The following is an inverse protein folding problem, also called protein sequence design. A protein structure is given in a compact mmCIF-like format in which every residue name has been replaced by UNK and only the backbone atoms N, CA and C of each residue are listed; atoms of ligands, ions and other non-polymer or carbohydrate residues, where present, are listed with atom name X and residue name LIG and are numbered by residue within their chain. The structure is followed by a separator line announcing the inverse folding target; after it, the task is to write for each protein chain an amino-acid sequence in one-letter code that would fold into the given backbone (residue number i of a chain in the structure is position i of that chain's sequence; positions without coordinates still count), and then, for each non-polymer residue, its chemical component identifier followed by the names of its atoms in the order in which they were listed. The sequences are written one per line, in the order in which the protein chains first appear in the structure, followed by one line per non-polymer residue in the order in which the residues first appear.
data_IF_880479369446
#
_entry.id   IF_880479369446
#
_cell.length_a   1.000
_cell.length_b   1.000
_cell.length_c   1.000
_cell.angle_alpha   90.00
_cell.angle_beta   90.00
_cell.angle_gamma   90.00
#
_symmetry.space_group_name_H-M   'P 1'
#
loop_
_entity.id
_entity.type
_entity.pdbx_description
1 polymer ?
#
# COMPACT_ATOMS: atom_id res chain seq x y z
N UNK A 1 -1.21 7.79 16.92
CA UNK A 1 -1.93 7.82 15.58
C UNK A 1 -2.70 9.54 16.03
N UNK A 2 -3.11 9.76 16.71
CA UNK A 2 -4.08 11.47 17.10
C UNK A 2 -3.16 12.44 16.50
N UNK A 3 -1.67 12.52 16.77
CA UNK A 3 -0.75 12.96 15.97
C UNK A 3 -1.07 13.64 14.69
N UNK A 4 -1.08 11.95 13.75
CA UNK A 4 -0.83 12.12 12.36
C UNK A 4 -2.16 12.89 12.13
N UNK A 5 -3.37 12.00 12.55
CA UNK A 5 -4.34 12.66 11.78
C UNK A 5 -4.94 13.64 12.20
N UNK A 6 -4.22 14.60 13.53
CA UNK A 6 -4.57 16.10 13.65
C UNK A 6 -3.66 16.32 12.31
N UNK A 7 -2.99 16.46 11.76
CA UNK A 7 -1.67 17.38 10.88
C UNK A 7 -2.51 16.54 9.19
N UNK A 8 -3.14 15.89 9.22
CA UNK A 8 -3.78 15.63 7.97
C UNK A 8 -4.94 16.47 8.03
N UNK A 9 -5.62 16.52 8.91
CA UNK A 9 -6.65 17.12 9.29
C UNK A 9 -6.26 18.70 8.79
N UNK A 10 -5.14 18.80 9.55
CA UNK A 10 -4.74 20.39 9.51
C UNK A 10 -3.97 21.00 7.73
N UNK A 11 -4.20 19.66 7.04
CA UNK A 11 -2.96 19.96 5.80
C UNK A 11 -1.52 20.43 5.88
N UNK A 12 -0.74 19.93 6.88
CA UNK A 12 0.45 20.10 6.82
C UNK A 12 1.36 19.20 7.88
N UNK A 13 1.20 17.79 7.27
CA UNK A 13 1.29 16.87 7.14
C UNK A 13 2.99 16.59 6.83
N UNK A 14 3.82 16.02 7.21
CA UNK A 14 5.31 15.71 7.65
C UNK A 14 5.74 15.27 8.16
N UNK A 15 6.04 14.09 7.99
CA UNK A 15 6.66 12.33 8.35
C UNK A 15 7.53 11.73 7.63
N UNK A 16 9.10 11.93 8.47
CA UNK A 16 10.52 11.44 7.74
C UNK A 16 9.72 10.03 7.73
N UNK A 17 10.47 8.72 7.23
CA UNK A 17 9.90 7.39 6.83
C UNK A 17 11.64 6.77 6.40
N UNK A 18 11.72 5.65 7.28
CA UNK A 18 13.27 5.05 7.03
C UNK A 18 12.72 3.81 6.36
N UNK A 19 14.07 3.00 5.72
CA UNK A 19 13.88 1.77 5.15
C UNK A 19 12.82 2.06 4.26
N UNK A 20 12.74 2.83 3.24
CA UNK A 20 11.81 3.22 1.83
C UNK A 20 11.96 2.37 0.97
N UNK A 21 11.61 1.25 0.39
CA UNK A 21 11.85 0.48 -0.76
C UNK A 21 10.62 0.45 -1.83
N UNK A 22 11.03 0.60 -2.86
CA UNK A 22 10.06 0.59 -4.38
C UNK A 22 10.69 -0.28 -5.10
N UNK A 23 9.08 -1.65 -5.37
CA UNK A 23 9.78 -2.76 -5.89
C UNK A 23 8.84 -2.56 -7.46
N UNK A 24 9.05 -2.92 -8.35
CA UNK A 24 8.03 -3.17 -9.36
C UNK A 24 7.31 -4.11 -9.34
N UNK A 25 6.11 -3.54 -9.88
CA UNK A 25 5.10 -4.96 -9.63
C UNK A 25 5.42 -5.72 -10.86
N UNK A 26 5.40 -7.09 -10.52
CA UNK A 26 5.11 -8.26 -11.62
C UNK A 26 5.75 -9.68 -10.55
N UNK A 27 6.09 -10.38 -11.26
CA UNK A 27 6.09 -12.06 -11.01
C UNK A 27 7.75 -12.15 -10.30
N UNK A 28 8.46 -11.24 -10.49
CA UNK A 28 9.55 -11.28 -9.86
C UNK A 28 10.08 -10.17 -9.65
N UNK A 29 9.60 -9.15 -8.85
CA UNK A 29 9.51 -7.75 -8.46
C UNK A 29 10.76 -7.49 -6.80
N UNK A 30 11.95 -7.55 -7.67
CA UNK A 30 13.27 -6.53 -7.05
C UNK A 30 13.51 -5.40 -6.69
N UNK A 31 13.65 -5.58 -5.55
CA UNK A 31 13.57 -3.60 -5.02
C UNK A 31 14.42 -3.40 -6.45
N UNK A 32 14.33 -1.62 -6.63
CA UNK A 32 14.41 -0.95 -7.64
C UNK A 32 14.60 0.46 -6.88
N UNK A 33 14.38 0.92 -6.12
CA UNK A 33 14.80 1.70 -5.22
C UNK A 33 14.35 1.62 -3.57
N UNK A 34 15.73 2.21 -2.86
CA UNK A 34 15.77 2.11 -1.30
C UNK A 34 16.55 3.36 -1.17
N UNK A 35 16.16 3.71 0.09
CA UNK A 35 16.84 4.76 1.07
C UNK A 35 15.58 5.55 1.98
N UNK A 36 16.25 6.45 2.35
CA UNK A 36 15.45 7.36 3.63
C UNK A 36 14.03 8.18 2.60
N UNK A 37 12.72 8.38 2.88
CA UNK A 37 11.66 8.89 2.41
C UNK A 37 10.90 10.33 3.47
N UNK A 38 10.28 10.63 2.95
CA UNK A 38 9.47 11.61 3.81
C UNK A 38 7.97 11.51 3.09
N UNK A 39 7.19 11.47 3.46
CA UNK A 39 5.79 11.63 2.89
C UNK A 39 5.13 12.99 3.48
N UNK A 40 4.55 13.67 2.68
CA UNK A 40 4.40 15.24 2.87
C UNK A 40 2.79 15.38 2.45
N UNK A 41 1.79 16.27 2.87
CA UNK A 41 0.38 16.74 2.44
C UNK A 41 1.15 18.14 1.68
N UNK A 42 0.42 18.09 0.51
CA UNK A 42 0.78 19.39 -0.81
C UNK A 42 -1.04 20.21 -0.66
N UNK A 43 -0.65 21.36 -1.08
CA UNK A 43 -1.92 22.36 -0.52
C UNK A 43 -2.89 22.24 -1.21
N UNK A 44 -3.03 20.62 -1.81
CA UNK A 44 -4.59 20.64 -2.89
C UNK A 44 -5.06 19.52 -1.97
N UNK A 45 -4.38 18.63 -0.53
CA UNK A 45 -4.54 18.10 0.52
C UNK A 45 -3.91 16.55 -0.33
N UNK A 46 -3.42 16.64 -1.34
CA UNK A 46 -2.80 15.03 -1.90
C UNK A 46 -1.53 14.49 -1.11
N UNK A 47 -1.31 13.53 -1.27
CA UNK A 47 -0.33 12.96 -0.35
C UNK A 47 1.05 12.85 -1.19
N UNK A 48 2.31 13.10 -0.90
CA UNK A 48 3.20 13.32 -1.69
C UNK A 48 4.33 12.74 -1.28
N UNK A 49 4.88 11.66 -1.66
CA UNK A 49 5.90 10.31 -1.01
C UNK A 49 7.12 10.79 -1.90
N UNK A 50 8.32 11.25 -1.23
CA UNK A 50 9.68 11.15 -1.73
C UNK A 50 10.12 9.93 -0.91
N UNK A 51 11.06 9.45 -2.01
CA UNK A 51 12.37 8.43 -1.56
C UNK A 51 13.25 8.93 -2.32
N UNK A 52 14.56 8.94 -1.20
CA UNK A 52 15.84 9.54 -1.73
C UNK A 52 16.45 8.21 -1.87
N UNK A 53 17.04 8.08 -3.02
CA UNK A 53 18.11 6.91 -3.46
C UNK A 53 19.08 6.86 -3.43
N UNK A 54 20.10 5.72 -3.30
CA UNK A 54 21.02 5.85 -3.90
C UNK A 54 21.03 6.33 -5.28
N UNK A 55 22.44 6.56 -6.13
CA UNK A 55 22.57 7.11 -7.23
C UNK A 55 22.16 5.36 -8.20
N UNK A 56 20.96 5.08 -8.92
CA UNK A 56 21.27 3.93 -9.93
C UNK A 56 21.74 4.80 -11.00
N UNK A 57 22.53 3.87 -11.70
CA UNK A 57 23.07 3.85 -13.43
C UNK A 57 21.90 4.49 -14.35
N UNK A 58 22.14 5.59 -14.69
CA UNK A 58 21.42 6.43 -15.49
C UNK A 58 20.39 6.15 -16.58
N UNK A 59 21.77 5.29 -17.11
CA UNK A 59 21.41 4.20 -17.99
C UNK A 59 20.00 3.30 -17.73
N UNK A 60 20.26 2.74 -17.29
CA UNK A 60 19.16 1.68 -16.91
C UNK A 60 17.77 2.17 -16.07
N UNK A 61 18.00 3.87 -15.50
CA UNK A 61 16.79 3.93 -15.01
C UNK A 61 16.33 4.86 -16.18
N UNK A 62 17.06 5.42 -17.39
CA UNK A 62 16.41 5.71 -18.44
C UNK A 62 15.66 4.89 -19.54
N UNK A 63 16.25 3.28 -19.65
CA UNK A 63 15.76 2.82 -20.66
C UNK A 63 14.57 2.28 -19.73
N UNK A 64 14.57 2.03 -18.14
CA UNK A 64 13.31 1.65 -17.82
C UNK A 64 11.85 2.97 -17.74
N UNK A 65 12.43 4.03 -17.69
CA UNK A 65 11.31 4.87 -18.11
C UNK A 65 11.22 5.15 -19.67
N UNK A 66 11.88 4.96 -20.22
CA UNK A 66 11.49 5.23 -21.54
C UNK A 66 10.86 4.61 -22.23
N UNK A 67 11.27 3.14 -22.38
CA UNK A 67 10.76 1.95 -23.02
C UNK A 67 9.35 1.31 -22.53
N UNK A 68 8.42 2.32 -22.12
CA UNK A 68 7.17 2.07 -22.28
C UNK A 68 6.49 1.87 -23.24
N UNK A 69 6.47 0.50 -23.04
CA UNK A 69 5.42 0.08 -24.74
C UNK A 69 4.41 0.12 -24.08
N UNK A 70 3.56 1.29 -24.41
CA UNK A 70 2.29 1.76 -23.95
C UNK A 70 1.54 1.99 -24.97
N UNK A 71 0.57 0.46 -25.54
CA UNK A 71 -0.37 0.77 -26.61
C UNK A 71 -2.15 1.06 -26.47
N UNK A 72 -2.33 2.53 -27.37
CA UNK A 72 -3.53 2.40 -27.21
C UNK A 72 -4.82 1.50 -26.97
N UNK A 73 -5.49 2.03 -26.04
CA UNK A 73 -6.68 0.72 -25.81
C UNK A 73 -6.27 -0.85 -24.76
N UNK A 74 -4.77 -0.41 -24.23
CA UNK A 74 -4.61 -1.95 -23.67
C UNK A 74 -4.09 -1.47 -22.27
N UNK A 75 -4.38 -2.26 -21.59
CA UNK A 75 -4.37 -1.79 -19.86
C UNK A 75 -3.03 -1.94 -19.00
N UNK A 76 -2.30 -0.73 -18.99
CA UNK A 76 -1.24 -0.67 -18.56
C UNK A 76 -0.46 -1.60 -18.02
N UNK A 77 0.40 -2.52 -18.26
CA UNK A 77 1.03 -4.01 -17.95
C UNK A 77 2.12 -3.13 -16.41
N UNK A 78 1.52 -4.67 -15.49
CA UNK A 78 1.95 -4.36 -14.22
C UNK A 78 3.25 -3.65 -13.60
N UNK A 79 4.42 -3.99 -14.78
CA UNK A 79 5.67 -3.85 -14.86
C UNK A 79 5.93 -2.13 -14.87
N UNK A 80 4.65 -1.31 -15.37
CA UNK A 80 4.97 0.14 -15.03
C UNK A 80 4.68 0.70 -13.65
N UNK A 81 4.30 0.01 -12.43
CA UNK A 81 3.81 0.20 -11.53
C UNK A 81 4.59 -0.33 -10.69
N UNK A 82 4.39 0.40 -9.14
CA UNK A 82 5.22 0.13 -8.08
C UNK A 82 4.74 -0.20 -6.55
N UNK A 83 5.00 -0.97 -6.10
CA UNK A 83 4.36 -1.05 -4.56
C UNK A 83 6.25 -0.46 -4.02
N UNK A 84 5.55 0.35 -2.93
CA UNK A 84 5.92 0.64 -1.81
C UNK A 84 6.26 0.49 -0.45
N UNK A 85 7.14 0.30 -0.01
CA UNK A 85 6.92 -0.09 2.09
C UNK A 85 8.18 0.81 2.49
N UNK A 86 8.00 1.72 3.38
CA UNK A 86 8.84 2.07 4.32
C UNK A 86 8.22 2.27 5.96
N UNK A 87 8.92 2.68 6.86
CA UNK A 87 9.08 3.08 7.91
C UNK A 87 8.31 4.09 8.76
N UNK A 88 7.72 4.74 9.49
CA UNK A 88 7.51 5.60 10.48
C UNK A 88 8.58 5.89 11.22
N UNK A 89 8.59 6.89 12.38
CA UNK A 89 9.27 7.31 12.89
C UNK A 89 9.02 6.77 14.55
N UNK A 90 8.14 5.87 14.73
CA UNK A 90 7.58 5.17 15.33
C UNK A 90 7.82 3.31 14.88
N UNK A 91 8.32 3.13 13.70
CA UNK A 91 9.08 1.74 13.64
C UNK A 91 7.57 1.01 12.92
N UNK A 92 6.74 1.71 12.46
CA UNK A 92 5.33 1.07 12.18
C UNK A 92 5.38 1.31 10.43
N UNK A 93 5.19 -0.19 9.93
CA UNK A 93 5.54 -0.12 8.53
C UNK A 93 4.31 0.97 8.05
N UNK A 94 4.72 1.15 6.70
CA UNK A 94 2.91 1.95 5.42
C UNK A 94 3.62 1.02 4.02
N UNK A 95 2.66 1.01 3.48
CA UNK A 95 2.81 0.39 1.78
C UNK A 95 1.73 1.40 1.50
N UNK A 96 1.58 1.08 0.09
CA UNK A 96 1.78 2.04 -1.11
C UNK A 96 1.55 0.95 -2.13
N UNK A 97 0.30 0.26 -2.78
CA UNK A 97 0.72 -0.88 -3.89
C UNK A 97 0.16 0.29 -5.64
N UNK A 98 0.56 -0.35 -6.40
CA UNK A 98 0.77 -0.25 -7.70
C UNK A 98 0.68 1.46 -7.75
N UNK A 99 1.72 2.26 -7.32
CA UNK A 99 1.68 3.40 -7.48
C UNK A 99 2.98 3.69 -8.82
N UNK A 100 2.23 4.86 -9.51
CA UNK A 100 3.10 5.80 -10.40
C UNK A 100 4.34 6.64 -9.82
N UNK A 101 5.03 6.45 -10.81
CA UNK A 101 6.11 7.30 -10.08
C UNK A 101 7.20 8.31 -10.89
N UNK A 102 7.50 9.12 -10.50
CA UNK A 102 8.25 9.80 -11.33
C UNK A 102 9.62 10.38 -10.71
N UNK A 103 11.12 10.17 -11.62
CA UNK A 103 12.06 10.03 -11.43
C UNK A 103 12.67 11.16 -11.63
N UNK A 104 13.80 11.66 -10.74
CA UNK A 104 14.52 13.20 -10.78
C UNK A 104 15.31 12.82 -10.41
N UNK A 105 16.44 12.85 -11.58
CA UNK A 105 17.88 12.44 -11.56
C UNK A 105 18.86 14.16 -11.67
N UNK A 106 19.41 14.29 -10.86
CA UNK A 106 20.24 15.35 -10.01
C UNK A 106 22.02 15.17 -9.99
N UNK A 107 22.10 15.73 -8.75
CA UNK A 107 22.57 15.64 -7.73
C UNK A 107 22.60 14.85 -6.58
N UNK A 108 21.57 13.60 -6.67
CA UNK A 108 21.10 12.36 -6.33
C UNK A 108 19.73 12.04 -6.81
N UNK A 109 19.62 10.70 -7.13
CA UNK A 109 17.98 9.96 -6.94
C UNK A 109 17.24 10.38 -6.61
N UNK A 110 15.90 11.17 -6.60
CA UNK A 110 14.92 11.33 -5.81
C UNK A 110 13.57 10.76 -6.45
N UNK A 111 13.17 9.60 -6.00
CA UNK A 111 11.20 9.53 -6.81
C UNK A 111 10.20 10.04 -6.00
N UNK A 112 9.25 10.35 -6.79
CA UNK A 112 8.26 10.96 -5.97
C UNK A 112 7.20 9.84 -6.94
N UNK A 113 6.29 10.06 -5.76
CA UNK A 113 4.97 9.48 -6.12
C UNK A 113 3.78 9.81 -5.28
N UNK A 114 2.31 9.89 -5.64
CA UNK A 114 1.13 10.34 -5.32
C UNK A 114 0.59 8.89 -5.41
N UNK A 115 0.63 8.35 -4.22
CA UNK A 115 -0.07 7.03 -3.82
C UNK A 115 -2.05 7.71 -3.49
N UNK A 116 -3.00 6.58 -4.31
CA UNK A 116 -4.10 6.59 -3.86
C UNK A 116 -4.34 6.29 -2.37
N UNK A 117 -4.07 5.64 -1.91
CA UNK A 117 -3.94 4.49 -1.33
C UNK A 117 -2.71 4.43 -0.05
N UNK A 118 -2.30 4.64 1.48
CA UNK A 118 -1.48 4.41 1.84
C UNK A 118 -1.95 3.67 3.10
N UNK A 119 -1.70 2.32 3.15
CA UNK A 119 -1.93 1.24 4.14
C UNK A 119 -0.71 1.58 5.21
N UNK A 120 -1.02 1.05 6.62
CA UNK A 120 -0.45 1.23 7.80
C UNK A 120 -0.78 -0.32 8.41
N UNK A 121 0.37 -0.84 8.18
CA UNK A 121 0.28 -2.39 8.64
C UNK A 121 0.68 -2.31 10.25
N UNK A 122 -0.15 -2.79 11.06
CA UNK A 122 0.08 -2.66 12.36
C UNK A 122 0.31 -4.54 12.38
N UNK A 123 1.53 -4.95 12.63
CA UNK A 123 1.89 -6.28 12.90
C UNK A 123 0.79 -6.84 14.36
N UNK A 124 -0.01 -7.67 13.59
CA UNK A 124 -1.03 -8.88 14.72
C UNK A 124 -0.20 -9.42 15.30
N UNK A 125 0.31 -9.01 16.82
CA UNK A 125 1.33 -9.87 17.35
C UNK A 125 -0.31 -11.20 17.66
N UNK A 126 -0.06 -12.21 17.43
CA UNK A 126 -0.86 -13.36 16.69
C UNK A 126 -2.17 -13.10 15.63
N UNK A 127 -2.69 -14.04 14.48
CA UNK A 127 -3.65 -14.29 14.52
C UNK A 127 -5.13 -14.17 14.90
N UNK A 128 -5.24 -12.53 15.11
CA UNK A 128 -6.85 -12.94 15.85
C UNK A 128 -7.77 -13.86 15.27
N UNK A 129 -8.00 -14.85 16.29
CA UNK A 129 -8.85 -16.18 15.76
C UNK A 129 -10.24 -15.36 14.95
N UNK A 130 -10.66 -15.67 13.91
CA UNK A 130 -11.49 -14.93 13.04
C UNK A 130 -12.78 -14.87 14.15
N UNK A 131 -13.03 -14.03 13.96
CA UNK A 131 -15.19 -13.38 14.59
C UNK A 131 -15.60 -14.14 13.86
N UNK A 132 -15.67 -15.68 14.21
CA UNK A 132 -17.07 -16.59 13.26
C UNK A 132 -18.12 -15.81 14.03
N UNK A 133 -19.03 -15.05 13.15
CA UNK A 133 -20.15 -14.28 13.57
C UNK A 133 -20.99 -15.39 13.14
N UNK A 134 -21.22 -16.35 14.21
CA UNK A 134 -22.56 -17.51 14.16
C UNK A 134 -23.78 -16.90 14.56
N UNK A 135 -24.83 -16.30 13.30
CA UNK A 135 -25.35 -15.78 13.74
C UNK A 135 -27.06 -16.49 13.76
N UNK A 136 -27.90 -17.05 15.14
CA UNK A 136 -28.62 -18.08 15.05
C UNK A 136 -29.90 -17.55 15.01
N UNK A 137 -30.57 -17.68 14.12
CA UNK A 137 -31.57 -17.57 13.44
C UNK A 137 -32.70 -18.02 13.92
N UNK A 138 -33.96 -17.59 14.76
CA UNK A 138 -35.08 -18.56 15.50
C UNK A 138 -36.05 -18.89 14.33
N UNK A 139 -35.55 -20.27 13.97
CA UNK A 139 -36.73 -20.64 13.18
C UNK A 139 -36.00 -21.40 11.65
N UNK A 140 -36.78 -21.94 10.84
CA UNK A 140 -36.14 -22.82 9.53
C UNK A 140 -36.67 -21.38 8.39
N UNK A 141 -35.69 -21.03 7.85
CA UNK A 141 -35.22 -20.14 6.89
C UNK A 141 -35.21 -20.76 5.35
N UNK A 142 -35.68 -21.21 4.81
CA UNK A 142 -34.96 -21.29 3.10
C UNK A 142 -33.82 -20.63 2.73
N UNK A 143 -32.10 -20.77 2.67
CA UNK A 143 -31.97 -20.16 2.02
C UNK A 143 -31.75 -20.31 0.25
N UNK A 144 -31.76 -18.95 -0.99
CA UNK A 144 -31.48 -19.25 -1.82
C UNK A 144 -30.65 -20.38 -2.50
N UNK A 145 -30.63 -21.22 -1.58
CA UNK A 145 -29.41 -22.63 -2.07
C UNK A 145 -29.35 -24.17 -1.78
N UNK A 146 -30.91 -24.25 -1.43
CA UNK A 146 -31.59 -25.53 -0.30
C UNK A 146 -30.63 -25.84 0.45
N UNK A 147 -30.41 -24.75 1.11
CA UNK A 147 -29.58 -24.92 2.17
C UNK A 147 -30.62 -24.82 3.27
N UNK A 148 -31.00 -26.33 4.16
CA UNK A 148 -31.86 -25.94 5.64
C UNK A 148 -31.76 -26.18 6.49
N UNK A 149 -31.60 -24.93 7.49
CA UNK A 149 -30.42 -24.76 8.95
C UNK A 149 -31.66 -25.75 9.79
N UNK A 150 -30.71 -26.97 9.94
CA UNK A 150 -32.00 -27.74 11.43
C UNK A 150 -31.16 -27.24 12.50
N UNK A 151 -32.17 -26.85 13.52
CA UNK A 151 -31.94 -26.75 14.35
C UNK A 151 -31.70 -28.19 15.40
N UNK A 152 -29.99 -28.14 15.77
CA UNK A 152 -29.74 -29.40 16.80
C UNK A 152 -30.15 -28.76 18.35
N UNK A 153 -31.23 -29.09 18.62
CA UNK A 153 -31.30 -29.01 20.21
C UNK A 153 -30.89 -30.48 21.05
N UNK A 154 -30.26 -30.43 21.53
CA UNK A 154 -29.59 -31.15 22.51
C UNK A 154 -29.09 -30.02 24.08
N UNK A 155 -30.08 -30.05 24.56
CA UNK A 155 -30.11 -30.69 25.44
C UNK A 155 -28.57 -30.68 26.74
N UNK A 156 -28.60 -30.37 27.48
CA UNK A 156 -27.41 -30.36 28.66
C UNK A 156 -27.73 -31.93 29.47
N UNK A 157 -26.31 -31.90 29.95
CA UNK A 157 -25.83 -32.58 31.38
C UNK A 157 -24.56 -32.99 31.66
#
# INVERSE_FOLDING_TARGET
MQKIVKSLLAGNLGMPMSDCALRRCGVDSSIVYEGPGLLTQEMDKSIRLRVFSAPVDFLEAFNRDFNRDLTPSVLVPDSQYYDFEGKDPFGKVWRANRISIDTDFGSGTYVRARPWALEKTEERSKPAERPVVAAFLPGKIELPWHAVTEMASGVGR
#
